data_IF_912242412351
#
_entry.id   IF_912242412351
#
_cell.length_a   1.000
_cell.length_b   1.000
_cell.length_c   1.000
_cell.angle_alpha   90.00
_cell.angle_beta   90.00
_cell.angle_gamma   90.00
#
_symmetry.space_group_name_H-M   'P 1'
#
loop_
_entity.id
_entity.type
_entity.pdbx_description
1 polymer ?
#
# COMPACT_ATOMS: atom_id res chain seq x y z
N UNK A 1 4.97 -16.28 -7.10
CA UNK A 1 3.45 -16.25 -7.12
C UNK A 1 3.37 -14.64 -6.81
N UNK A 2 2.44 -14.13 -6.99
CA UNK A 2 2.50 -12.70 -7.58
C UNK A 2 1.64 -11.98 -5.56
N UNK A 3 2.26 -10.86 -5.19
CA UNK A 3 1.96 -10.82 -4.21
C UNK A 3 0.45 -10.78 -3.61
N UNK A 4 0.54 -10.85 -2.25
CA UNK A 4 -0.64 -10.16 -1.84
C UNK A 4 -1.39 -9.25 -1.20
N UNK A 5 -0.06 -8.25 -1.04
CA UNK A 5 0.17 -7.17 -0.44
C UNK A 5 -1.07 -5.77 -1.18
N UNK A 6 -0.78 -6.10 -2.54
CA UNK A 6 -2.35 -5.02 -3.44
C UNK A 6 -3.13 -5.05 -3.07
N UNK A 7 -3.58 -6.25 -3.05
CA UNK A 7 -5.34 -6.77 -2.73
C UNK A 7 -5.43 -6.24 -1.13
N UNK A 8 -4.56 -6.62 -0.31
CA UNK A 8 -4.37 -5.94 1.29
C UNK A 8 -4.20 -4.65 1.44
N UNK A 9 -3.42 -3.36 0.37
CA UNK A 9 -3.39 -2.62 0.41
C UNK A 9 -4.93 -1.95 -0.14
N UNK A 10 -5.76 -2.20 -0.83
CA UNK A 10 -7.19 -2.18 -1.28
C UNK A 10 -8.20 -2.42 -0.07
N UNK A 11 -8.32 -3.51 0.08
CA UNK A 11 -8.99 -4.08 1.59
C UNK A 11 -9.07 -2.99 2.43
N UNK A 12 -7.84 -2.39 2.63
CA UNK A 12 -7.32 -2.01 4.11
C UNK A 12 -7.92 -0.39 3.88
N UNK A 13 -7.45 -0.03 2.65
CA UNK A 13 -8.02 1.54 2.35
C UNK A 13 -9.36 1.74 2.47
N UNK A 14 -10.21 0.79 1.63
CA UNK A 14 -11.71 0.76 2.12
C UNK A 14 -12.04 0.55 2.92
N UNK A 15 -11.15 -0.08 4.09
CA UNK A 15 -12.07 -0.36 5.36
C UNK A 15 -11.93 1.09 5.94
N UNK A 16 -10.09 1.86 5.33
CA UNK A 16 -10.09 3.15 6.48
C UNK A 16 -11.30 4.04 5.84
N UNK A 17 -11.57 4.59 5.14
CA UNK A 17 -12.26 5.22 3.99
C UNK A 17 -13.62 5.21 4.32
N UNK A 18 -14.29 3.82 5.12
CA UNK A 18 -15.61 3.21 5.42
C UNK A 18 -15.78 3.83 6.78
N UNK A 19 -14.74 3.15 7.71
CA UNK A 19 -14.95 3.77 8.82
C UNK A 19 -14.23 5.23 9.33
N UNK A 20 -14.53 6.37 8.36
CA UNK A 20 -14.09 7.63 8.04
C UNK A 20 -12.70 7.91 9.05
N UNK A 21 -11.75 6.68 8.88
CA UNK A 21 -10.20 6.87 8.83
C UNK A 21 -9.29 7.34 7.86
N UNK A 22 -8.09 8.20 8.37
CA UNK A 22 -7.20 8.43 6.75
C UNK A 22 -6.49 8.06 6.64
N UNK A 23 -6.04 6.82 5.47
CA UNK A 23 -5.56 6.07 4.60
C UNK A 23 -3.70 6.88 4.57
N UNK A 24 -2.81 5.75 5.32
CA UNK A 24 -1.27 6.64 4.84
C UNK A 24 -0.69 5.24 4.52
N UNK A 25 0.57 5.30 3.80
CA UNK A 25 1.34 4.37 3.12
C UNK A 25 2.52 4.48 3.47
N UNK A 26 3.29 4.13 3.84
CA UNK A 26 5.00 4.34 3.95
C UNK A 26 5.86 3.25 2.90
N UNK A 27 6.60 3.93 1.95
CA UNK A 27 6.92 4.12 1.02
C UNK A 27 8.75 3.68 0.92
N UNK A 28 9.26 3.00 0.67
CA UNK A 28 10.91 2.96 0.47
C UNK A 28 11.12 3.39 -1.08
N UNK A 29 11.85 4.54 -0.68
CA UNK A 29 12.18 5.33 -2.19
C UNK A 29 13.54 5.26 -2.28
N UNK A 30 14.50 3.63 -2.23
CA UNK A 30 15.17 3.28 -2.52
C UNK A 30 15.14 2.44 -3.49
N UNK A 31 14.02 2.03 -3.69
CA UNK A 31 13.17 0.93 -4.81
C UNK A 31 13.46 1.32 -6.05
N UNK A 32 13.54 1.07 -7.28
CA UNK A 32 13.26 1.54 -8.47
C UNK A 32 12.14 1.91 -8.59
N UNK A 33 12.10 3.16 -9.99
CA UNK A 33 11.08 3.20 -10.45
C UNK A 33 10.14 4.51 -9.04
N UNK A 34 10.15 4.48 -8.15
CA UNK A 34 9.56 5.48 -7.18
C UNK A 34 10.10 6.42 -7.96
N UNK A 35 8.86 7.03 -7.94
CA UNK A 35 8.82 8.84 -8.34
C UNK A 35 7.63 9.44 -7.13
N UNK A 36 8.41 10.23 -6.24
CA UNK A 36 8.03 11.24 -5.24
C UNK A 36 8.86 12.56 -5.40
N UNK A 37 8.45 13.53 -4.40
CA UNK A 37 8.90 14.66 -4.58
C UNK A 37 10.02 14.75 -3.53
N UNK A 38 11.31 14.43 -4.12
CA UNK A 38 12.36 14.30 -3.30
C UNK A 38 12.56 15.29 -1.58
N UNK A 39 12.37 16.16 -1.71
CA UNK A 39 12.66 17.15 -0.62
C UNK A 39 11.76 16.33 0.79
N UNK A 40 10.74 15.67 0.31
CA UNK A 40 9.93 15.06 1.72
C UNK A 40 10.32 13.90 1.72
N UNK A 41 11.65 13.31 1.35
CA UNK A 41 12.05 12.22 1.83
C UNK A 41 12.81 12.27 2.86
N UNK A 42 12.19 11.28 4.23
CA UNK A 42 13.03 10.94 4.91
C UNK A 42 13.77 9.68 5.18
N UNK A 43 15.21 9.90 5.87
CA UNK A 43 15.80 8.57 5.77
C UNK A 43 15.53 7.22 4.66
N UNK A 44 15.53 7.77 3.75
CA UNK A 44 15.03 7.04 2.33
C UNK A 44 13.69 6.44 2.08
N UNK A 45 12.58 7.06 3.00
CA UNK A 45 11.69 6.84 3.33
C UNK A 45 10.71 7.86 2.77
N UNK A 46 9.15 7.76 2.47
CA UNK A 46 8.28 8.75 3.05
C UNK A 46 6.83 8.17 3.12
N UNK A 47 6.13 9.26 3.89
CA UNK A 47 4.79 8.76 4.50
C UNK A 47 3.71 9.59 3.08
N UNK A 48 2.76 8.82 2.66
CA UNK A 48 2.07 9.18 1.60
C UNK A 48 0.56 9.05 1.85
N UNK A 49 0.03 10.44 2.78
CA UNK A 49 -1.12 10.16 2.80
C UNK A 49 -2.15 9.80 1.18
N UNK A 50 -3.15 8.61 1.36
CA UNK A 50 -3.71 8.46 -0.04
C UNK A 50 -5.32 8.14 0.33
N UNK A 51 -5.73 8.94 1.47
CA UNK A 51 -7.60 9.10 1.08
C UNK A 51 -7.57 9.62 0.30
N UNK A 52 -9.53 9.35 -0.03
CA UNK A 52 -9.98 10.24 -1.49
C UNK A 52 -10.33 11.25 -1.45
N UNK A 53 -9.71 12.13 -0.31
CA UNK A 53 -10.20 13.67 0.20
C UNK A 53 -8.38 14.18 -0.42
N UNK A 54 -7.14 13.43 0.27
CA UNK A 54 -5.96 14.25 -0.24
C UNK A 54 -5.43 14.10 -1.63
N UNK A 55 -6.00 12.97 -2.74
CA UNK A 55 -5.44 12.27 -3.86
C UNK A 55 -6.29 13.02 -4.74
N UNK A 56 -5.91 13.32 -5.43
CA UNK A 56 -6.37 13.24 -7.39
C UNK A 56 -6.31 11.79 -7.83
N UNK A 57 -7.55 11.37 -8.68
CA UNK A 57 -7.01 10.43 -9.78
C UNK A 57 -6.07 9.21 -8.67
N UNK A 58 -6.56 8.74 -7.47
CA UNK A 58 -5.75 7.63 -7.28
C UNK A 58 -6.19 6.27 -7.84
N UNK A 59 -5.01 5.28 -7.99
CA UNK A 59 -5.22 4.05 -8.79
C UNK A 59 -4.62 2.93 -7.81
N UNK A 60 -4.94 2.03 -7.01
CA UNK A 60 -4.32 1.16 -6.20
C UNK A 60 -4.15 -0.33 -6.83
N UNK A 61 -3.48 -0.84 -8.06
CA UNK A 61 -3.50 -1.14 -8.93
C UNK A 61 -2.29 -2.74 -8.52
N UNK A 62 -2.44 -3.88 -9.04
CA UNK A 62 -1.28 -4.58 -8.82
C UNK A 62 0.02 -4.97 -8.82
N UNK A 63 0.61 -3.90 -9.64
CA UNK A 63 1.82 -3.44 -10.09
C UNK A 63 2.22 -1.79 -9.15
N UNK A 64 1.47 -1.10 -8.85
CA UNK A 64 1.89 0.23 -8.62
C UNK A 64 0.37 0.97 -7.56
N UNK A 65 0.52 1.98 -6.81
CA UNK A 65 -0.09 2.60 -6.38
C UNK A 65 0.51 4.31 -6.94
N UNK A 66 -0.15 4.72 -7.65
CA UNK A 66 -0.69 5.93 -8.94
C UNK A 66 -1.63 7.28 -8.17
N UNK A 67 -1.17 8.42 -8.23
CA UNK A 67 -2.19 9.77 -7.88
C UNK A 67 -1.33 11.24 -8.13
N UNK A 68 -2.20 12.15 -8.37
CA UNK A 68 -1.51 13.66 -7.79
C UNK A 68 -2.07 13.88 -6.23
N UNK A 69 -1.04 14.50 -5.80
CA UNK A 69 -1.35 14.83 -4.37
C UNK A 69 -0.76 16.43 -4.34
N UNK A 70 -0.53 17.35 -3.40
CA UNK A 70 -0.64 18.62 -2.67
C UNK A 70 0.65 18.37 -1.60
N UNK A 71 1.83 18.73 -2.33
CA UNK A 71 3.12 18.82 -1.02
C UNK A 71 3.19 20.97 -0.82
N UNK A 72 3.31 20.95 -0.37
CA UNK A 72 3.69 22.66 0.08
C UNK A 72 2.54 23.43 -0.88
N UNK A 73 0.89 23.02 -1.57
CA UNK A 73 0.78 23.52 -1.85
C UNK A 73 0.98 23.28 -3.34
N UNK A 74 1.91 23.02 -4.14
CA UNK A 74 2.56 22.52 -5.30
C UNK A 74 1.83 21.11 -5.70
N UNK A 75 0.99 20.77 -6.99
CA UNK A 75 0.69 19.67 -7.21
C UNK A 75 2.05 18.85 -7.74
N UNK A 76 1.97 17.40 -7.63
CA UNK A 76 3.40 16.69 -8.05
C UNK A 76 2.11 15.16 -7.79
N UNK A 77 2.76 14.51 -9.26
CA UNK A 77 2.55 12.80 -10.02
C UNK A 77 3.00 12.31 -8.92
N UNK A 78 2.27 11.40 -8.16
CA UNK A 78 3.19 10.48 -7.43
C UNK A 78 2.69 8.96 -7.95
N UNK A 79 4.03 8.02 -7.73
CA UNK A 79 4.18 6.43 -8.36
C UNK A 79 4.89 5.73 -7.33
N UNK A 80 4.16 5.10 -6.66
CA UNK A 80 4.87 3.79 -6.00
C UNK A 80 4.87 2.70 -6.87
N UNK A 81 5.62 1.84 -7.02
CA UNK A 81 5.56 0.55 -6.80
C UNK A 81 5.25 -0.33 -5.97
N UNK A 82 4.23 -1.49 -6.11
CA UNK A 82 3.74 -2.14 -5.03
C UNK A 82 4.98 -2.91 -4.42
N UNK A 83 6.21 -3.22 -4.42
CA UNK A 83 7.15 -3.52 -3.44
C UNK A 83 7.71 -2.91 -2.89
N UNK A 84 7.85 -1.41 -2.85
CA UNK A 84 8.17 -0.53 -2.20
C UNK A 84 7.17 0.09 -1.18
N UNK A 85 6.32 -0.22 -1.27
CA UNK A 85 5.00 0.14 -0.08
C UNK A 85 5.55 -0.86 0.81
N UNK A 86 5.63 -0.49 2.13
CA UNK A 86 6.20 -1.22 3.26
C UNK A 86 4.67 -1.37 4.42
N UNK A 87 4.23 -0.44 3.86
CA UNK A 87 2.70 -0.38 5.21
C UNK A 87 1.78 -0.08 4.71
N UNK A 88 0.89 -0.50 5.02
CA UNK A 88 -0.92 0.74 5.23
C UNK A 88 -0.80 1.01 6.42
N UNK A 89 -1.72 1.62 6.92
CA UNK A 89 -2.04 2.55 8.15
C UNK A 89 -2.75 3.57 8.20
N UNK A 90 -3.54 3.46 9.97
CA UNK A 90 -4.91 4.72 9.54
C UNK A 90 -3.95 6.01 10.25
N UNK A 91 -4.06 7.18 9.78
CA UNK A 91 -2.93 8.43 11.00
C UNK A 91 -3.60 8.83 12.21
N UNK A 92 -5.04 8.29 12.54
CA UNK A 92 -5.44 8.74 13.72
C UNK A 92 -4.72 7.54 15.11
N UNK A 93 -4.98 6.27 14.40
CA UNK A 93 -4.65 5.25 15.32
C UNK A 93 -3.45 4.35 15.31
N UNK A 94 -3.09 4.45 14.13
CA UNK A 94 -2.29 3.22 13.32
C UNK A 94 -2.47 1.98 13.37
N UNK A 95 -3.71 1.75 13.08
CA UNK A 95 -3.96 0.81 12.75
C UNK A 95 -3.81 0.22 11.28
N UNK A 96 -3.39 -0.92 11.04
CA UNK A 96 -3.18 -1.49 9.89
C UNK A 96 -1.94 -2.43 9.56
N UNK A 97 -1.16 -2.41 8.65
CA UNK A 97 -0.49 -3.76 7.88
C UNK A 97 0.72 -3.65 7.53
N UNK A 98 1.69 -4.39 8.18
CA UNK A 98 2.78 -4.27 7.72
C UNK A 98 2.86 -5.32 6.52
N UNK A 99 4.11 -4.83 5.37
CA UNK A 99 4.26 -5.54 4.14
C UNK A 99 5.86 -6.49 4.26
N UNK A 100 5.89 -7.72 4.59
CA UNK A 100 7.08 -8.56 4.45
C UNK A 100 7.44 -8.14 2.84
N UNK A 101 9.09 -7.64 3.00
CA UNK A 101 9.30 -7.73 0.92
C UNK A 101 9.52 -9.73 1.24
N UNK A 102 8.82 -10.02 0.41
CA UNK A 102 9.33 -11.67 0.14
C UNK A 102 9.46 -12.21 0.48
N UNK A 103 8.58 -13.04 1.58
CA UNK A 103 8.41 -14.39 1.66
C UNK A 103 7.54 -14.72 0.59
N UNK A 104 8.34 -15.52 -0.27
CA UNK A 104 7.80 -16.12 -1.05
C UNK A 104 7.26 -17.15 -0.29
N UNK A 105 5.89 -17.96 -0.02
CA UNK A 105 5.72 -18.88 0.90
C UNK A 105 6.40 -20.43 0.61
N UNK A 106 6.93 -21.19 1.81
CA UNK A 106 7.62 -22.36 1.16
C UNK A 106 6.77 -23.00 0.58
N UNK A 107 7.24 -23.72 -0.38
CA UNK A 107 6.18 -24.18 -1.15
C UNK A 107 5.25 -25.60 -0.63
N UNK A 108 4.60 -25.53 0.54
CA UNK A 108 4.06 -26.37 1.35
C UNK A 108 3.24 -27.34 0.11
N UNK A 109 4.00 -28.62 0.41
CA UNK A 109 3.22 -30.30 -0.57
C UNK A 109 1.89 -29.71 -0.29
N UNK A 110 0.82 -29.76 -1.90
CA UNK A 110 -0.34 -29.50 -1.72
C UNK A 110 -1.20 -30.53 -0.84
N UNK A 111 -1.25 -31.43 0.10
CA UNK A 111 -2.03 -32.34 0.57
C UNK A 111 -3.68 -31.64 0.09
N UNK A 112 -4.16 -32.23 -1.74
CA UNK A 112 -5.21 -31.88 -1.57
C UNK A 112 -5.94 -31.88 -0.39
N UNK A 113 -6.89 -30.87 -0.37
CA UNK A 113 -7.85 -30.87 0.89
C UNK A 113 -9.44 -31.88 0.93
N UNK A 114 -9.42 -32.63 1.42
CA UNK A 114 -10.69 -33.18 1.22
C UNK A 114 -11.86 -32.27 1.97
N UNK A 115 -12.68 -32.44 1.42
CA UNK A 115 -13.92 -31.55 1.06
C UNK A 115 -14.54 -32.46 1.98
N UNK A 116 -15.16 -32.56 2.87
CA UNK A 116 -16.37 -32.81 3.88
C UNK A 116 -17.40 -31.99 3.48
N UNK A 117 -18.38 -32.46 3.69
CA UNK A 117 -19.58 -31.38 3.63
C UNK A 117 -20.32 -32.12 5.18
N UNK A 118 -20.08 -30.96 5.79
CA UNK A 118 -20.54 -30.43 6.96
C UNK A 118 -22.53 -30.69 6.95
N UNK A 119 -22.81 -31.81 7.21
CA UNK A 119 -24.59 -32.31 7.19
C UNK A 119 -24.78 -31.02 8.32
#
# INVERSE_FOLDING_TARGET
MTSVAPYLVRAYHQWMEDSGLTPHILVDCSESNVVVPKPFIQQGKIVLNIANHATNALVIDNESISFKARFEGKSHDIFAPINAVLTIYAGENGEGMFFEKDQVPPKKEQKKPTLTILD
#
